data_IF_409010565597
#
_entry.id   IF_409010565597
#
_cell.length_a   1.000
_cell.length_b   1.000
_cell.length_c   1.000
_cell.angle_alpha   90.00
_cell.angle_beta   90.00
_cell.angle_gamma   90.00
#
_symmetry.space_group_name_H-M   'P 1'
#
loop_
_entity.id
_entity.type
_entity.pdbx_description
1 polymer ?
#
# COMPACT_ATOMS: atom_id res chain seq x y z
N UNK A 1 -12.94 -21.99 -8.71
CA UNK A 1 -14.53 -23.09 -9.41
C UNK A 1 -14.05 -23.77 -10.36
N UNK A 2 -14.98 -24.58 -11.16
CA UNK A 2 -14.28 -25.45 -12.20
C UNK A 2 -14.79 -24.55 -13.70
N UNK A 3 -13.28 -25.08 -14.52
CA UNK A 3 -12.86 -24.08 -16.00
C UNK A 3 -14.77 -24.53 -16.58
N UNK A 4 -15.55 -25.23 -16.36
CA UNK A 4 -16.37 -25.48 -17.14
C UNK A 4 -17.91 -24.59 -17.04
N UNK A 5 -18.03 -24.31 -15.32
CA UNK A 5 -18.39 -22.92 -14.98
C UNK A 5 -18.13 -21.44 -15.00
N UNK A 6 -16.86 -21.16 -14.90
CA UNK A 6 -16.04 -20.16 -15.66
C UNK A 6 -16.76 -20.03 -16.92
N UNK A 7 -16.05 -20.91 -17.54
CA UNK A 7 -16.61 -20.34 -19.15
C UNK A 7 -18.04 -20.14 -19.32
N UNK A 8 -19.14 -20.57 -18.52
CA UNK A 8 -20.38 -20.08 -18.69
C UNK A 8 -20.41 -19.16 -18.03
N UNK A 9 -20.19 -18.55 -17.03
CA UNK A 9 -19.95 -16.82 -16.57
C UNK A 9 -19.53 -15.95 -17.45
N UNK A 10 -18.72 -16.33 -18.25
CA UNK A 10 -17.79 -15.75 -19.26
C UNK A 10 -18.42 -15.80 -20.49
N UNK A 11 -19.43 -16.16 -21.01
CA UNK A 11 -20.70 -16.45 -21.99
C UNK A 11 -19.15 -17.50 -23.40
N UNK A 12 -18.54 -18.17 -22.69
CA UNK A 12 -17.67 -19.11 -23.96
C UNK A 12 -17.73 -19.85 -23.78
N UNK A 13 -18.21 -21.11 -24.26
CA UNK A 13 -18.06 -22.44 -24.75
C UNK A 13 -16.38 -22.60 -24.34
N UNK A 14 -17.17 -24.27 -23.47
CA UNK A 14 -16.06 -24.74 -22.48
C UNK A 14 -14.81 -25.31 -23.62
N UNK A 15 -14.92 -25.79 -24.58
CA UNK A 15 -14.22 -25.76 -25.73
C UNK A 15 -13.27 -24.74 -25.95
N UNK A 16 -13.41 -23.83 -25.97
CA UNK A 16 -13.00 -22.22 -26.12
C UNK A 16 -11.87 -22.21 -24.63
N UNK A 17 -12.34 -22.48 -23.97
CA UNK A 17 -11.88 -22.09 -22.27
C UNK A 17 -10.98 -23.16 -22.11
N UNK A 18 -11.08 -24.18 -22.65
CA UNK A 18 -10.01 -25.54 -22.64
C UNK A 18 -9.14 -25.06 -23.25
N UNK A 19 -8.95 -25.09 -24.73
CA UNK A 19 -8.29 -24.14 -25.56
C UNK A 19 -7.28 -23.05 -25.35
N UNK A 20 -7.54 -22.49 -24.52
CA UNK A 20 -7.28 -21.33 -23.85
C UNK A 20 -6.08 -21.76 -22.40
N UNK A 21 -6.67 -22.04 -21.87
CA UNK A 21 -5.84 -23.74 -20.94
C UNK A 21 -4.74 -23.89 -20.81
N UNK A 22 -4.91 -24.99 -22.33
CA UNK A 22 -4.58 -25.49 -22.66
C UNK A 22 -3.00 -24.78 -23.74
N UNK A 23 -3.45 -23.81 -24.18
CA UNK A 23 -2.14 -22.15 -24.98
C UNK A 23 -1.64 -21.99 -23.97
N UNK A 24 -2.14 -22.03 -23.00
CA UNK A 24 -1.16 -20.83 -21.48
C UNK A 24 -2.26 -19.12 -21.45
N UNK A 25 -3.43 -19.46 -22.16
CA UNK A 25 -3.86 -17.89 -22.68
C UNK A 25 -5.18 -17.73 -21.80
N UNK A 26 -5.24 -18.25 -21.07
CA UNK A 26 -6.65 -18.18 -19.74
C UNK A 26 -6.36 -16.78 -19.39
N UNK A 27 -6.81 -15.93 -19.04
CA UNK A 27 -7.32 -14.36 -18.69
C UNK A 27 -6.79 -14.82 -17.40
N UNK A 28 -7.47 -15.84 -16.69
CA UNK A 28 -7.15 -16.15 -15.37
C UNK A 28 -6.46 -17.39 -14.81
N UNK A 29 -5.63 -17.09 -13.55
CA UNK A 29 -4.89 -18.46 -13.08
C UNK A 29 -5.69 -19.80 -12.99
N UNK A 30 -5.39 -20.40 -13.76
CA UNK A 30 -6.30 -22.13 -13.38
C UNK A 30 -5.22 -23.22 -12.94
N UNK A 31 -5.28 -24.14 -12.30
CA UNK A 31 -4.61 -25.56 -12.42
C UNK A 31 -5.53 -26.85 -12.66
N UNK A 32 -4.87 -28.01 -13.00
CA UNK A 32 -5.90 -28.89 -13.46
C UNK A 32 -5.00 -30.24 -12.14
N UNK A 33 -6.24 -30.30 -11.49
CA UNK A 33 -6.12 -31.57 -10.46
C UNK A 33 -5.51 -32.83 -11.18
N UNK A 34 -5.25 -33.89 -10.13
CA UNK A 34 -4.50 -34.86 -10.82
C UNK A 34 -6.30 -35.86 -10.88
N UNK A 35 -7.24 -35.41 -11.12
CA UNK A 35 -8.41 -36.16 -11.38
C UNK A 35 -8.56 -35.60 -13.43
N UNK A 36 -8.13 -34.44 -13.70
CA UNK A 36 -8.11 -34.14 -14.91
C UNK A 36 -8.64 -32.56 -14.96
N UNK A 37 -9.46 -32.45 -13.60
CA UNK A 37 -10.79 -31.15 -13.30
C UNK A 37 -9.87 -30.12 -13.27
N UNK A 38 -10.11 -29.44 -14.42
CA UNK A 38 -9.25 -27.80 -14.19
C UNK A 38 -9.95 -26.77 -13.68
N UNK A 39 -9.59 -26.34 -11.92
CA UNK A 39 -10.06 -25.09 -11.80
C UNK A 39 -9.45 -24.31 -12.10
N UNK A 40 -10.23 -22.99 -11.87
CA UNK A 40 -9.96 -21.51 -12.45
C UNK A 40 -10.06 -20.96 -10.95
N UNK A 41 -8.98 -19.87 -10.75
CA UNK A 41 -9.25 -19.29 -9.43
C UNK A 41 -9.51 -17.97 -9.85
N UNK A 42 -10.73 -17.81 -9.39
CA UNK A 42 -11.13 -16.84 -9.91
C UNK A 42 -10.44 -15.61 -8.79
N UNK A 43 -10.36 -14.45 -8.74
CA UNK A 43 -10.06 -13.45 -7.63
C UNK A 43 -11.03 -13.46 -7.02
N UNK A 44 -10.82 -13.87 -5.89
CA UNK A 44 -11.64 -13.68 -4.56
C UNK A 44 -11.94 -12.31 -4.67
N UNK A 45 -13.41 -11.89 -5.42
CA UNK A 45 -14.09 -10.51 -4.79
C UNK A 45 -13.78 -10.32 -3.28
N UNK A 46 -12.78 -9.21 -3.49
CA UNK A 46 -12.95 -9.08 -1.46
C UNK A 46 -13.83 -8.55 -0.98
N UNK A 47 -14.92 -9.33 -0.56
CA UNK A 47 -15.81 -9.08 0.44
C UNK A 47 -15.29 -7.72 1.56
N UNK A 48 -14.51 -7.82 1.54
CA UNK A 48 -13.96 -7.36 2.65
C UNK A 48 -13.66 -5.69 2.73
N UNK A 49 -13.35 -5.26 3.24
CA UNK A 49 -13.16 -3.73 3.52
C UNK A 49 -12.16 -2.49 2.77
N UNK A 50 -12.82 -2.06 2.31
CA UNK A 50 -11.71 -1.04 1.71
C UNK A 50 -11.40 0.70 2.64
N UNK A 51 -9.99 0.65 3.11
CA UNK A 51 -9.91 1.38 3.73
C UNK A 51 -8.33 2.94 3.37
N UNK A 52 -9.08 3.81 3.35
CA UNK A 52 -7.84 4.73 3.43
C UNK A 52 -6.92 4.55 4.36
N UNK A 53 -5.72 5.24 3.98
CA UNK A 53 -4.65 5.50 5.13
C UNK A 53 -3.97 6.53 4.82
N UNK A 54 -4.24 7.42 5.82
CA UNK A 54 -3.51 8.95 5.20
C UNK A 54 -2.31 9.06 6.47
N UNK A 55 -1.27 9.71 6.06
CA UNK A 55 -0.04 10.19 7.16
C UNK A 55 0.66 11.30 6.86
N UNK A 56 0.67 11.95 7.64
CA UNK A 56 1.78 12.57 7.78
C UNK A 56 3.09 12.57 8.94
N UNK A 57 3.95 13.27 8.72
CA UNK A 57 5.62 13.28 9.45
C UNK A 57 5.39 14.05 11.35
N UNK A 58 4.92 14.97 11.45
CA UNK A 58 4.82 15.41 12.49
C UNK A 58 2.93 16.56 12.69
N UNK A 59 3.49 16.68 14.50
CA UNK A 59 2.18 16.88 14.64
C UNK A 59 1.55 18.39 13.87
N UNK A 60 2.41 18.81 13.28
CA UNK A 60 2.29 20.16 13.35
C UNK A 60 1.35 20.28 11.60
N UNK A 61 1.50 19.40 10.90
CA UNK A 61 0.96 18.91 9.58
C UNK A 61 -0.56 18.19 10.02
N UNK A 62 -1.02 18.42 10.68
CA UNK A 62 -2.60 17.98 10.88
C UNK A 62 -3.23 18.32 10.25
N UNK A 63 -3.50 19.77 9.51
CA UNK A 63 -4.25 20.50 8.79
C UNK A 63 -4.42 19.74 7.19
N UNK A 64 -2.98 19.26 6.65
CA UNK A 64 -2.26 18.76 5.46
C UNK A 64 -3.10 17.51 5.58
N UNK A 65 -2.80 16.74 6.76
CA UNK A 65 -3.44 15.14 7.18
C UNK A 65 -5.09 15.64 6.85
N UNK A 66 -5.81 16.24 7.44
CA UNK A 66 -7.15 16.45 6.67
C UNK A 66 -7.56 16.85 5.50
N UNK A 67 -6.66 17.22 4.98
CA UNK A 67 -6.59 17.93 3.16
C UNK A 67 -6.28 17.07 2.55
N UNK A 68 -5.53 15.60 2.90
CA UNK A 68 -4.82 14.19 2.67
C UNK A 68 -6.17 13.54 2.50
N UNK A 69 -6.76 13.53 3.47
CA UNK A 69 -8.24 12.75 3.58
C UNK A 69 -9.38 13.13 2.67
N UNK A 70 -9.26 14.30 2.77
CA UNK A 70 -10.14 14.68 1.59
C UNK A 70 -9.77 14.43 0.28
N UNK A 71 -8.52 14.15 0.03
CA UNK A 71 -8.20 14.50 -1.78
C UNK A 71 -8.36 13.08 -1.80
N UNK A 72 -8.31 12.23 -1.03
CA UNK A 72 -8.13 10.42 -0.99
C UNK A 72 -9.51 10.20 -1.48
N UNK A 73 -10.67 10.60 -0.41
CA UNK A 73 -12.15 10.66 -0.32
C UNK A 73 -12.80 10.75 -1.88
N UNK A 74 -12.59 11.68 -2.09
CA UNK A 74 -12.80 12.45 -3.53
C UNK A 74 -11.81 11.79 -4.76
N UNK A 75 -11.03 11.74 -4.61
CA UNK A 75 -10.44 10.62 -5.90
C UNK A 75 -10.63 9.22 -5.88
N UNK A 76 -11.60 8.46 -4.69
CA UNK A 76 -11.78 7.23 -4.46
C UNK A 76 -13.10 7.20 -4.98
N UNK A 77 -13.82 8.38 -4.90
CA UNK A 77 -15.36 8.79 -5.24
C UNK A 77 -15.71 8.71 -6.66
N UNK A 78 -14.48 9.53 -7.78
CA UNK A 78 -14.42 9.62 -9.05
C UNK A 78 -14.02 8.23 -9.54
N UNK A 79 -13.20 7.05 -8.93
CA UNK A 79 -12.69 6.25 -9.43
C UNK A 79 -13.90 4.67 -8.96
N UNK A 80 -15.00 5.02 -8.59
CA UNK A 80 -16.04 4.32 -7.91
C UNK A 80 -15.61 3.29 -6.66
N UNK A 81 -14.73 3.87 -6.08
CA UNK A 81 -13.73 3.14 -5.03
C UNK A 81 -14.80 3.44 -3.69
N UNK A 82 -15.52 2.65 -3.32
CA UNK A 82 -16.39 2.76 -1.76
C UNK A 82 -15.76 2.67 -0.70
N UNK A 83 -14.80 3.59 0.18
CA UNK A 83 -14.52 3.77 1.27
C UNK A 83 -15.28 3.03 2.39
N UNK A 84 -14.82 2.32 3.39
CA UNK A 84 -15.61 2.28 4.37
C UNK A 84 -14.94 2.64 5.64
N UNK A 85 -13.75 3.22 5.72
CA UNK A 85 -13.40 3.71 6.62
C UNK A 85 -12.14 4.74 6.17
N UNK A 86 -11.33 5.59 7.24
CA UNK A 86 -10.67 6.49 6.51
C UNK A 86 -9.57 6.35 8.12
N UNK A 87 -8.21 6.03 7.88
CA UNK A 87 -7.36 5.93 9.25
C UNK A 87 -6.68 7.40 8.87
N UNK A 88 -5.91 7.96 10.18
CA UNK A 88 -5.36 8.83 9.94
C UNK A 88 -4.02 8.43 10.88
N UNK A 89 -2.76 8.89 10.62
CA UNK A 89 -1.60 8.48 11.70
C UNK A 89 -0.73 10.01 11.24
N UNK A 90 -0.31 10.29 12.77
CA UNK A 90 1.04 11.14 12.50
C UNK A 90 2.09 10.51 13.10
N UNK A 91 3.17 10.11 12.21
CA UNK A 91 4.39 9.63 12.66
C UNK A 91 5.08 9.44 11.17
N UNK A 92 6.66 9.08 11.18
CA UNK A 92 7.38 9.17 10.32
C UNK A 92 7.53 7.90 8.98
N UNK A 93 7.68 8.33 7.94
CA UNK A 93 7.64 7.33 6.79
C UNK A 93 8.31 5.92 7.16
N UNK A 94 9.63 6.50 7.95
CA UNK A 94 11.11 5.34 7.84
C UNK A 94 10.93 4.71 9.60
N UNK A 95 9.50 5.05 10.19
CA UNK A 95 9.71 4.45 11.64
C UNK A 95 8.75 3.71 11.65
N UNK A 96 8.90 2.58 12.16
CA UNK A 96 8.23 0.95 12.10
C UNK A 96 7.29 1.18 13.24
N UNK A 97 7.45 1.97 14.24
CA UNK A 97 6.60 2.02 15.25
C UNK A 97 5.10 3.23 14.85
N UNK A 98 4.03 2.38 13.76
CA UNK A 98 3.20 3.01 13.70
C UNK A 98 1.72 1.89 13.99
N UNK A 99 1.38 2.28 15.01
CA UNK A 99 0.67 1.39 15.71
C UNK A 99 -1.00 1.15 15.11
N UNK A 100 -1.40 2.39 13.99
CA UNK A 100 -3.08 2.57 13.23
C UNK A 100 -2.15 1.74 12.13
N UNK A 101 -1.43 2.14 11.31
CA UNK A 101 -0.99 0.89 10.20
C UNK A 101 -0.78 -0.63 10.92
N UNK A 102 -0.08 -0.63 11.82
CA UNK A 102 0.03 -2.08 12.22
C UNK A 102 -1.27 -2.92 12.19
N UNK A 103 -2.03 -2.25 12.99
CA UNK A 103 -3.37 -2.86 12.98
C UNK A 103 -3.88 -3.02 12.04
N UNK A 104 -3.88 -1.60 10.86
CA UNK A 104 -4.73 -1.85 9.68
C UNK A 104 -4.16 -3.52 9.18
N UNK A 105 -3.16 -3.08 8.87
CA UNK A 105 -2.25 -4.37 8.29
C UNK A 105 -2.51 -5.56 8.49
N UNK A 106 -2.61 -5.86 10.09
CA UNK A 106 -2.98 -6.96 10.66
C UNK A 106 -4.78 -7.30 10.99
N UNK A 107 -5.50 -6.70 10.31
CA UNK A 107 -6.57 -6.82 10.19
C UNK A 107 -7.20 -7.53 8.96
N UNK A 108 -7.55 -8.35 8.95
CA UNK A 108 -8.12 -9.78 8.03
C UNK A 108 -9.32 -9.75 7.19
N UNK A 109 -10.26 -8.45 7.88
CA UNK A 109 -11.67 -7.89 7.34
C UNK A 109 -11.06 -6.91 6.28
N UNK A 110 -9.43 -5.84 6.49
CA UNK A 110 -9.54 -5.34 5.20
C UNK A 110 -8.72 -6.09 3.64
N UNK A 111 -9.42 -5.71 2.98
CA UNK A 111 -8.99 -6.25 1.44
C UNK A 111 -8.40 -5.60 0.61
N UNK A 112 -8.54 -4.20 0.88
CA UNK A 112 -8.09 -3.33 0.09
C UNK A 112 -7.88 -1.89 1.23
N UNK A 113 -6.10 -1.76 0.70
CA UNK A 113 -5.74 -0.05 1.32
C UNK A 113 -5.35 0.35 -0.05
N UNK A 114 -6.04 2.03 0.83
CA UNK A 114 -5.69 3.10 -0.41
C UNK A 114 -4.95 3.84 0.22
N UNK A 115 -3.81 4.55 -0.53
CA UNK A 115 -3.43 5.51 0.20
C UNK A 115 -2.82 6.45 -1.33
N UNK A 116 -2.63 8.01 -0.90
CA UNK A 116 -2.40 8.99 -1.67
C UNK A 116 -0.96 8.56 -2.57
N UNK A 117 0.16 8.61 -1.87
CA UNK A 117 1.75 8.11 -2.57
C UNK A 117 1.57 6.73 -1.97
N UNK A 118 2.42 5.97 -2.30
CA UNK A 118 3.33 5.09 -1.80
C UNK A 118 3.73 5.51 -0.60
N UNK A 119 4.89 6.28 -0.63
CA UNK A 119 5.42 6.90 0.73
C UNK A 119 4.73 6.78 1.89
N UNK A 120 3.14 7.06 2.07
CA UNK A 120 2.53 6.93 3.17
C UNK A 120 2.50 5.78 3.62
N UNK A 121 2.62 4.62 3.23
CA UNK A 121 2.66 3.21 3.81
C UNK A 121 3.82 3.12 4.54
N UNK A 122 5.54 3.59 3.58
CA UNK A 122 6.08 3.32 4.06
C UNK A 122 7.44 4.53 2.71
N UNK A 123 8.59 4.97 3.56
CA UNK A 123 9.80 5.42 2.63
C UNK A 123 10.52 4.52 1.57
N UNK A 124 10.48 3.13 2.39
CA UNK A 124 11.22 2.25 1.84
C UNK A 124 10.73 0.40 2.20
N UNK A 125 10.82 -0.50 1.30
CA UNK A 125 10.04 -1.56 1.12
C UNK A 125 8.60 -1.61 1.21
N UNK A 126 8.04 -0.93 0.14
CA UNK A 126 6.26 -0.89 0.10
C UNK A 126 6.49 -2.46 -0.80
N UNK A 127 7.18 -2.40 -1.58
CA UNK A 127 7.36 -3.84 -2.34
C UNK A 127 6.94 -4.86 -1.25
N UNK A 128 7.71 -5.16 -0.15
CA UNK A 128 7.53 -6.22 0.58
C UNK A 128 5.98 -6.32 1.40
N UNK A 129 5.45 -5.17 1.54
CA UNK A 129 4.27 -4.92 1.90
C UNK A 129 3.10 -5.00 0.96
N UNK A 130 3.39 -5.18 -0.27
CA UNK A 130 2.47 -5.13 -1.47
C UNK A 130 2.30 -7.27 -1.45
N UNK A 131 3.63 -7.45 -1.74
CA UNK A 131 3.83 -8.78 -1.88
C UNK A 131 3.08 -9.63 -0.56
N UNK A 132 3.30 -9.06 0.89
CA UNK A 132 3.04 -9.56 1.96
C UNK A 132 1.26 -10.01 2.12
N UNK A 133 1.09 -8.55 1.28
CA UNK A 133 -0.53 -8.67 1.80
C UNK A 133 -1.37 -9.20 0.15
N UNK A 134 -0.54 -9.33 -0.94
CA UNK A 134 -1.09 -10.09 -1.94
C UNK A 134 -1.42 -11.01 -2.18
N UNK A 135 -0.14 -11.82 -1.22
CA UNK A 135 -0.06 -13.28 -0.74
C UNK A 135 -0.90 -13.99 0.31
N UNK A 136 -2.22 -12.91 0.50
CA UNK A 136 -3.23 -13.64 1.49
C UNK A 136 -4.51 -12.63 0.69
N UNK A 137 -4.51 -12.15 -1.02
CA UNK A 137 -5.30 -12.00 -1.97
C UNK A 137 -5.66 -10.52 -1.14
N UNK A 138 -5.26 -9.44 -0.63
CA UNK A 138 -5.43 -7.99 0.09
C UNK A 138 -4.52 -7.11 -1.26
N UNK A 139 -4.94 -6.18 -1.43
CA UNK A 139 -4.22 -5.20 -2.42
C UNK A 139 -3.81 -3.98 -1.56
N UNK A 140 -2.74 -2.87 -2.14
CA UNK A 140 -2.86 -1.44 -1.95
C UNK A 140 -3.06 -0.77 -3.77
N UNK A 141 -3.83 0.01 -3.57
CA UNK A 141 -4.07 1.12 -4.29
C UNK A 141 -3.20 2.35 -4.11
N UNK A 142 -3.04 2.64 -4.89
CA UNK A 142 -1.93 4.30 -4.96
C UNK A 142 -2.76 5.09 -6.09
N UNK A 143 -2.97 6.15 -5.42
CA UNK A 143 -4.24 7.20 -6.26
C UNK A 143 -2.72 8.15 -6.99
N UNK A 144 -2.13 8.66 -6.58
CA UNK A 144 -0.76 9.37 -7.47
C UNK A 144 0.25 8.58 -7.21
N UNK A 145 1.92 8.24 -7.87
CA UNK A 145 2.57 7.71 -8.51
C UNK A 145 3.98 8.85 -7.75
N UNK A 146 3.36 10.23 -8.24
CA UNK A 146 4.49 10.88 -7.57
C UNK A 146 4.72 11.16 -6.22
N UNK A 147 6.40 11.34 -6.02
CA UNK A 147 6.94 11.83 -5.00
C UNK A 147 7.15 12.61 -4.42
N UNK A 148 6.65 13.27 -3.07
CA UNK A 148 6.90 14.12 -2.17
C UNK A 148 8.09 14.35 -1.71
N UNK A 149 8.69 15.22 -2.50
CA UNK A 149 10.53 15.79 -2.33
C UNK A 149 9.89 16.01 -0.28
N UNK A 150 9.07 17.11 -0.31
CA UNK A 150 9.48 18.04 1.36
C UNK A 150 9.02 17.02 2.37
N UNK A 151 8.58 15.94 2.36
CA UNK A 151 8.59 14.58 3.44
C UNK A 151 9.56 14.17 3.79
N UNK A 152 10.43 13.50 2.41
CA UNK A 152 11.59 13.20 2.44
C UNK A 152 12.75 13.82 2.89
N UNK A 153 12.65 15.14 2.90
CA UNK A 153 13.66 15.71 3.91
C UNK A 153 13.70 15.75 5.26
N UNK A 154 12.26 15.72 5.30
CA UNK A 154 12.03 15.47 6.90
C UNK A 154 11.97 14.29 8.12
N UNK A 155 11.95 13.23 7.09
CA UNK A 155 11.52 12.06 7.41
C UNK A 155 13.25 11.61 7.89
N UNK A 156 14.29 11.80 7.03
CA UNK A 156 15.42 11.90 6.87
C UNK A 156 16.02 12.56 8.04
N UNK A 157 15.34 13.94 8.78
CA UNK A 157 16.17 14.34 9.71
C UNK A 157 15.21 13.91 10.93
N UNK A 158 14.38 13.53 11.04
CA UNK A 158 13.84 13.08 12.22
C UNK A 158 15.05 11.50 12.60
N UNK A 159 14.80 10.72 11.77
CA UNK A 159 16.03 9.61 11.54
C UNK A 159 16.92 9.80 12.28
N UNK A 160 17.87 11.00 11.17
CA UNK A 160 19.11 11.57 11.89
C UNK A 160 19.32 12.08 13.71
N UNK A 161 18.03 12.39 13.58
CA UNK A 161 17.79 13.37 14.96
C UNK A 161 18.09 12.49 15.97
N UNK A 162 17.22 11.00 15.41
CA UNK A 162 17.16 9.59 16.39
C UNK A 162 18.65 9.41 16.62
N UNK A 163 19.05 8.73 15.61
CA UNK A 163 20.32 8.20 15.93
C UNK A 163 21.51 9.44 15.94
N UNK A 164 21.72 10.48 16.02
CA UNK A 164 22.23 11.66 16.70
C UNK A 164 21.66 11.64 18.51
N UNK A 165 21.11 11.47 18.99
CA UNK A 165 20.22 11.29 20.11
C UNK A 165 21.00 10.35 21.04
N UNK A 166 20.44 9.67 20.03
CA UNK A 166 21.34 7.90 20.67
C UNK A 166 22.66 7.68 21.18
N UNK A 167 23.71 8.25 19.83
CA UNK A 167 25.06 8.48 19.72
C UNK A 167 25.66 9.29 20.94
N UNK A 168 25.11 10.35 20.81
CA UNK A 168 25.70 11.72 21.42
C UNK A 168 24.66 12.78 22.49
N UNK A 169 23.47 12.33 22.74
CA UNK A 169 22.96 12.67 23.67
C UNK A 169 22.16 13.64 23.01
N UNK A 170 20.54 13.58 23.82
CA UNK A 170 19.39 14.87 23.35
C UNK A 170 19.63 16.39 22.96
N UNK A 171 20.39 16.85 23.85
CA UNK A 171 21.29 18.26 23.59
C UNK A 171 21.12 18.89 22.03
N UNK A 172 21.96 18.00 21.65
CA UNK A 172 22.59 18.52 20.17
C UNK A 172 22.32 17.80 18.68
N UNK A 173 21.46 17.05 19.30
CA UNK A 173 20.91 15.90 18.55
C UNK A 173 20.52 16.80 17.01
N UNK A 174 19.08 17.37 17.34
CA UNK A 174 18.43 18.13 16.22
C UNK A 174 19.81 19.06 15.30
N UNK A 175 20.10 19.72 16.29
CA UNK A 175 21.35 19.90 15.16
C UNK A 175 22.49 19.67 14.29
N UNK A 176 22.93 18.41 14.97
CA UNK A 176 23.90 17.72 13.91
C UNK A 176 22.92 16.93 12.61
N UNK A 177 22.10 16.92 12.85
CA UNK A 177 21.00 16.11 11.74
C UNK A 177 20.76 17.31 10.58
N UNK A 178 20.46 18.64 11.08
CA UNK A 178 20.51 19.44 9.84
C UNK A 178 21.55 19.63 9.19
N UNK A 179 22.38 19.78 10.48
CA UNK A 179 23.90 20.15 9.45
C UNK A 179 24.58 19.50 8.42
N UNK A 180 24.33 17.47 9.17
CA UNK A 180 24.51 16.60 8.26
C UNK A 180 23.23 16.63 6.46
N UNK A 181 22.16 17.06 6.44
CA UNK A 181 21.10 16.80 5.59
C UNK A 181 21.98 18.19 5.05
N UNK A 182 22.35 19.59 5.84
CA UNK A 182 22.28 20.88 4.92
C UNK A 182 24.12 20.45 4.13
N UNK A 183 25.03 19.24 4.56
CA UNK A 183 26.03 19.18 4.14
C UNK A 183 26.30 18.49 2.62
N UNK A 184 25.32 17.43 2.74
CA UNK A 184 24.54 16.48 1.40
C UNK A 184 24.07 17.19 0.77
N UNK A 185 23.39 18.15 0.62
CA UNK A 185 22.95 19.17 -0.41
C UNK A 185 23.49 20.11 -0.86
N UNK A 186 25.23 20.20 -0.23
CA UNK A 186 26.03 21.39 -0.56
C UNK A 186 26.93 20.58 -1.15
N UNK A 187 27.22 19.72 -1.93
CA UNK A 187 28.14 18.99 -2.78
C UNK A 187 27.28 19.03 -3.94
N UNK A 188 27.75 19.82 -5.36
CA UNK A 188 27.09 19.84 -6.52
C UNK A 188 27.13 18.45 -6.84
#
# INVERSE_FOLDING_TARGET
MKLKEWAREQGVSYRTALNWFHADTLPVPARQLPTGTILVEQPKESTGRTVAYCRVSSADQKDDLHRQAGRVAEECSKRGITLNATITEVGSGMNGNRAKLAKLLADPEVSCIVVEHRDRLARFGVEHLEAALSATGRTIIVLNNDEVADDLVRDITEVLTSMCARLYGRRSAKKRAQNGVAACAAEP
#
